data_IF_478130934161
#
_entry.id   IF_478130934161
#
_cell.length_a   1.000
_cell.length_b   1.000
_cell.length_c   1.000
_cell.angle_alpha   90.00
_cell.angle_beta   90.00
_cell.angle_gamma   90.00
#
_symmetry.space_group_name_H-M   'P 1'
#
loop_
_entity.id
_entity.type
_entity.pdbx_description
1 polymer ?
#
# COMPACT_ATOMS: atom_id res chain seq x y z
N UNK A 1 -16.96 3.60 21.60
CA UNK A 1 -16.62 2.81 20.43
C UNK A 1 -16.30 4.34 19.34
N UNK A 2 -16.29 5.33 19.10
CA UNK A 2 -15.12 5.89 18.40
C UNK A 2 -13.77 5.17 18.73
N UNK A 3 -13.57 5.54 19.41
CA UNK A 3 -11.32 5.47 20.24
C UNK A 3 -11.46 4.17 19.05
N UNK A 4 -12.45 3.17 19.65
CA UNK A 4 -12.27 1.99 19.25
C UNK A 4 -11.62 1.93 17.79
N UNK A 5 -12.83 2.39 16.91
CA UNK A 5 -13.30 2.78 15.30
C UNK A 5 -11.92 3.28 15.07
N UNK A 6 -10.95 4.70 15.49
CA UNK A 6 -10.02 4.65 15.67
C UNK A 6 -8.73 3.73 15.59
N UNK A 7 -9.22 3.03 16.89
CA UNK A 7 -7.95 2.32 16.46
C UNK A 7 -7.88 0.88 15.71
N UNK A 8 -9.31 0.24 15.56
CA UNK A 8 -9.65 -0.11 14.14
C UNK A 8 -8.83 -0.18 12.78
N UNK A 9 -9.41 0.70 12.63
CA UNK A 9 -9.13 1.77 11.22
C UNK A 9 -7.35 1.77 11.36
N UNK A 10 -6.60 2.22 12.11
CA UNK A 10 -5.46 2.06 12.48
C UNK A 10 -4.72 1.19 12.23
N UNK A 11 -5.18 -0.07 12.95
CA UNK A 11 -4.57 -1.51 12.99
C UNK A 11 -4.66 -1.82 11.25
N UNK A 12 -5.84 -1.60 10.99
CA UNK A 12 -6.14 -2.22 9.33
C UNK A 12 -5.08 -1.73 8.48
N UNK A 13 -4.79 -0.11 8.53
CA UNK A 13 -4.19 0.44 7.72
C UNK A 13 -2.40 0.51 8.04
N UNK A 14 -1.91 0.05 8.98
CA UNK A 14 -0.85 -0.26 9.35
C UNK A 14 -0.10 -1.67 9.69
N UNK A 15 -1.17 -2.49 9.09
CA UNK A 15 -0.93 -3.89 9.64
C UNK A 15 -1.02 -4.24 7.80
N UNK A 16 -1.91 -3.98 7.42
CA UNK A 16 -2.55 -4.17 6.05
C UNK A 16 -1.16 -3.74 5.29
N UNK A 17 -0.44 -2.31 5.27
CA UNK A 17 0.64 -2.02 4.76
C UNK A 17 1.93 -2.11 4.54
N UNK A 18 2.26 -2.56 6.03
CA UNK A 18 3.03 -3.40 6.29
C UNK A 18 3.68 -4.98 5.19
N UNK A 19 2.11 -5.67 5.25
CA UNK A 19 2.28 -6.70 5.15
C UNK A 19 2.31 -6.65 2.69
N UNK A 20 1.21 -5.34 2.43
CA UNK A 20 1.77 -4.86 1.35
C UNK A 20 2.81 -4.44 0.93
N UNK A 21 3.84 -4.04 1.94
CA UNK A 21 5.19 -3.35 1.54
C UNK A 21 6.17 -4.54 1.45
N UNK A 22 6.16 -5.72 2.24
CA UNK A 22 6.34 -6.93 2.17
C UNK A 22 6.65 -7.57 1.14
N UNK A 23 5.18 -7.49 0.70
CA UNK A 23 5.10 -8.16 -1.07
C UNK A 23 5.74 -7.26 -2.08
N UNK A 24 5.22 -5.81 -1.56
CA UNK A 24 5.27 -5.17 -2.99
C UNK A 24 6.24 -4.49 -3.24
N UNK A 25 7.36 -4.31 -2.20
CA UNK A 25 8.34 -3.92 -2.43
C UNK A 25 9.62 -4.42 -3.44
N UNK A 26 9.58 -6.00 -3.37
CA UNK A 26 10.66 -6.60 -3.86
C UNK A 26 9.88 -7.09 -5.42
N UNK A 27 8.39 -7.25 -5.52
CA UNK A 27 7.67 -6.59 -6.59
C UNK A 27 8.24 -5.66 -7.58
N UNK A 28 8.21 -4.77 -6.83
CA UNK A 28 8.19 -3.72 -7.88
C UNK A 28 9.97 -3.02 -8.04
N UNK A 29 10.80 -3.71 -7.14
CA UNK A 29 12.13 -3.73 -7.52
C UNK A 29 12.21 -5.07 -9.00
N UNK A 30 11.85 -6.47 -8.81
CA UNK A 30 11.86 -6.93 -9.23
C UNK A 30 10.93 -6.38 -11.45
N UNK A 31 10.29 -5.37 -10.79
CA UNK A 31 9.32 -4.72 -12.26
C UNK A 31 10.17 -3.57 -12.81
N UNK A 32 11.50 -3.20 -12.05
CA UNK A 32 11.96 -2.13 -12.51
C UNK A 32 13.56 -2.98 -12.91
N UNK A 33 14.44 -3.78 -12.27
CA UNK A 33 15.34 -4.89 -13.06
C UNK A 33 15.40 -5.37 -14.00
N UNK A 34 14.06 -5.59 -14.22
CA UNK A 34 13.75 -6.22 -15.38
C UNK A 34 13.22 -5.54 -16.46
N UNK A 35 12.98 -4.27 -16.58
CA UNK A 35 12.41 -3.48 -17.41
C UNK A 35 13.62 -3.69 -19.02
N UNK A 36 13.51 -3.10 -20.17
CA UNK A 36 14.46 -3.07 -21.13
C UNK A 36 15.49 -2.47 -20.86
N UNK A 37 16.73 -2.07 -21.18
CA UNK A 37 17.74 -1.86 -21.26
C UNK A 37 17.87 -1.83 -19.49
N UNK A 38 17.83 -2.28 -18.65
CA UNK A 38 18.05 -2.21 -17.06
C UNK A 38 18.94 -3.63 -16.42
N UNK A 39 19.31 -3.71 -15.33
CA UNK A 39 20.48 -4.17 -15.00
C UNK A 39 20.19 -5.99 -15.58
N UNK A 40 19.20 -6.47 -15.01
CA UNK A 40 18.50 -8.06 -15.49
C UNK A 40 17.46 -7.92 -16.42
N UNK A 41 17.60 -6.99 -17.56
CA UNK A 41 16.47 -7.07 -18.64
C UNK A 41 16.16 -8.48 -19.12
N UNK A 42 14.80 -8.15 -19.26
CA UNK A 42 13.26 -9.77 -19.27
C UNK A 42 12.28 -9.18 -19.87
N UNK A 43 12.46 -9.24 -21.13
CA UNK A 43 10.76 -8.67 -21.58
C UNK A 43 9.77 -9.27 -21.10
N UNK A 44 9.95 -10.79 -21.08
CA UNK A 44 8.94 -11.77 -20.97
C UNK A 44 8.79 -12.03 -19.44
N UNK A 45 9.65 -11.83 -18.12
CA UNK A 45 9.73 -11.68 -17.00
C UNK A 45 8.58 -10.20 -16.71
N UNK A 46 9.25 -9.09 -17.11
CA UNK A 46 8.04 -8.01 -17.22
C UNK A 46 7.08 -7.66 -17.44
N UNK A 47 6.29 -8.34 -18.68
CA UNK A 47 5.48 -8.23 -19.21
C UNK A 47 4.60 -9.14 -18.81
N UNK A 48 4.94 -10.67 -17.42
CA UNK A 48 4.44 -11.09 -17.17
C UNK A 48 3.76 -10.50 -15.44
N UNK A 49 4.74 -10.28 -14.91
CA UNK A 49 4.80 -9.76 -13.54
C UNK A 49 4.05 -8.04 -14.10
N UNK A 50 4.21 -7.68 -14.79
CA UNK A 50 3.17 -6.04 -14.87
C UNK A 50 1.87 -6.51 -15.23
N UNK A 51 1.61 -7.47 -16.03
CA UNK A 51 0.18 -7.63 -16.30
C UNK A 51 -0.32 -8.15 -15.15
N UNK A 52 -0.05 -9.15 -14.07
CA UNK A 52 -0.72 -9.57 -12.82
C UNK A 52 -0.96 -8.46 -12.14
N UNK A 53 0.33 -7.61 -11.71
CA UNK A 53 -0.06 -6.25 -10.96
C UNK A 53 -1.14 -5.60 -11.80
N UNK A 54 -1.11 -5.48 -13.23
CA UNK A 54 -2.16 -3.96 -13.81
C UNK A 54 -3.71 -4.82 -13.53
N UNK A 55 -3.74 -6.52 -13.76
CA UNK A 55 -5.18 -7.17 -13.51
C UNK A 55 -5.56 -6.80 -12.34
N UNK A 56 -4.90 -6.91 -11.10
CA UNK A 56 -5.37 -7.16 -9.78
C UNK A 56 -5.55 -5.46 -9.44
N UNK A 57 -4.42 -4.56 -9.92
CA UNK A 57 -5.42 -2.57 -10.09
C UNK A 57 -6.53 -2.29 -10.44
N UNK A 58 -7.00 -3.55 -11.77
CA UNK A 58 -7.83 -3.13 -12.33
C UNK A 58 -9.39 -3.42 -11.09
N UNK A 59 -8.95 -4.57 -10.32
CA UNK A 59 -10.49 -4.80 -9.73
C UNK A 59 -10.64 -4.05 -8.64
N UNK A 60 -12.38 -3.06 -9.06
CA UNK A 60 -12.74 -2.39 -7.40
C UNK A 60 -12.14 -3.00 -6.21
N UNK A 61 -11.80 -2.32 -5.11
CA UNK A 61 -11.70 -2.97 -4.00
C UNK A 61 -13.11 -3.70 -3.51
N UNK A 62 -13.96 -2.84 -3.23
CA UNK A 62 -15.09 -3.56 -2.86
C UNK A 62 -15.26 -4.81 -3.19
N UNK A 63 -15.04 -5.02 -4.72
CA UNK A 63 -15.31 -6.30 -5.13
C UNK A 63 -14.61 -7.23 -5.15
N UNK A 64 -12.49 -7.11 -4.71
CA UNK A 64 -11.88 -7.84 -4.23
C UNK A 64 -12.06 -8.42 -2.78
N UNK A 65 -12.53 -7.61 -2.09
CA UNK A 65 -12.89 -7.86 -1.04
C UNK A 65 -14.33 -9.07 -0.39
N UNK A 66 -15.17 -8.51 -1.44
CA UNK A 66 -16.15 -9.74 -1.45
C UNK A 66 -15.81 -11.06 -2.29
N UNK A 67 -15.05 -10.86 -3.51
CA UNK A 67 -14.57 -11.89 -4.09
C UNK A 67 -13.54 -12.74 -3.07
N UNK A 68 -12.80 -12.15 -2.75
CA UNK A 68 -11.91 -12.96 -1.47
C UNK A 68 -12.12 -13.33 -0.21
N UNK A 69 -13.83 -13.36 0.10
CA UNK A 69 -14.14 -14.11 1.09
C UNK A 69 -13.98 -15.84 1.61
N UNK A 70 -14.21 -16.33 0.38
CA UNK A 70 -13.98 -17.95 0.89
C UNK A 70 -12.24 -18.18 1.31
N UNK A 71 -11.12 -16.90 0.43
CA UNK A 71 -9.62 -17.14 0.85
C UNK A 71 -9.50 -17.12 1.99
N UNK A 72 -9.86 -15.82 2.55
CA UNK A 72 -10.10 -15.22 3.55
C UNK A 72 -10.66 -15.95 4.80
N UNK A 73 -11.66 -16.72 4.33
CA UNK A 73 -12.10 -17.93 5.50
C UNK A 73 -11.36 -18.94 6.15
N UNK A 74 -10.53 -19.38 4.50
CA UNK A 74 -9.21 -20.60 4.65
C UNK A 74 -7.87 -19.88 5.39
N UNK A 75 -7.54 -18.83 5.06
CA UNK A 75 -6.52 -18.05 5.61
C UNK A 75 -6.37 -17.61 7.45
N UNK A 76 -7.69 -16.91 7.94
CA UNK A 76 -7.87 -16.40 8.97
C UNK A 76 -8.99 -17.46 10.09
N UNK A 77 -10.09 -18.04 9.47
CA UNK A 77 -10.57 -18.82 9.90
C UNK A 77 -11.91 -17.96 10.07
N UNK A 78 -12.66 -16.49 9.71
CA UNK A 78 -13.38 -15.77 9.70
C UNK A 78 -13.30 -15.24 8.25
N UNK A 79 -14.54 -14.82 7.97
CA UNK A 79 -14.70 -13.57 7.10
C UNK A 79 -14.82 -12.47 7.22
N UNK A 80 -15.47 -11.67 8.91
CA UNK A 80 -15.87 -10.79 9.04
C UNK A 80 -15.11 -10.12 10.62
N UNK A 81 -14.43 -8.82 10.65
CA UNK A 81 -14.30 -8.48 11.67
C UNK A 81 -12.44 -8.08 11.08
N UNK A 82 -11.48 -7.61 12.02
CA UNK A 82 -10.27 -6.35 11.33
C UNK A 82 -9.11 -7.69 10.93
N UNK A 83 -9.14 -8.85 11.75
CA UNK A 83 -8.25 -9.63 10.99
C UNK A 83 -8.77 -10.18 9.71
N UNK A 84 -9.94 -10.92 9.28
CA UNK A 84 -10.24 -10.95 8.12
C UNK A 84 -10.03 -9.95 7.00
N UNK A 85 -10.37 -8.74 7.38
CA UNK A 85 -10.05 -7.46 6.47
C UNK A 85 -9.05 -7.03 6.10
N UNK A 86 -7.71 -7.14 7.05
CA UNK A 86 -6.43 -7.40 6.49
C UNK A 86 -5.87 -8.21 5.35
N UNK A 87 -5.97 -9.40 4.60
CA UNK A 87 -6.04 -10.33 3.79
C UNK A 87 -6.31 -9.52 2.79
N UNK A 88 -8.01 -9.16 2.42
CA UNK A 88 -8.08 -8.22 0.57
C UNK A 88 -7.04 -6.90 0.99
N UNK A 89 -7.37 -6.12 2.03
CA UNK A 89 -6.55 -4.80 2.30
C UNK A 89 -5.46 -5.11 1.99
N UNK A 90 -4.30 -6.35 2.56
CA UNK A 90 -3.39 -6.64 1.85
C UNK A 90 -3.22 -7.03 0.15
N UNK A 91 -3.92 -7.53 -0.59
CA UNK A 91 -3.76 -8.08 -1.36
C UNK A 91 -4.21 -7.05 -2.34
N UNK A 92 -4.99 -5.85 -1.90
CA UNK A 92 -4.90 -4.62 -2.22
C UNK A 92 -3.84 -3.71 -2.95
N UNK A 93 -3.47 -3.69 -1.56
CA UNK A 93 -2.13 -2.93 -1.56
C UNK A 93 -0.98 -3.34 -2.14
N UNK A 94 -0.73 -4.17 -2.30
CA UNK A 94 0.47 -4.85 -2.68
C UNK A 94 0.65 -4.69 -4.52
N UNK A 95 -0.19 -4.53 -5.44
CA UNK A 95 0.04 -4.66 -6.69
C UNK A 95 0.47 -2.97 -6.93
N UNK A 96 -0.29 -2.01 -5.85
CA UNK A 96 -0.47 -0.57 -5.81
C UNK A 96 1.18 -0.25 -5.60
N UNK A 97 1.41 -0.87 -4.78
CA UNK A 97 3.13 -0.74 -3.84
C UNK A 97 4.14 -0.95 -5.20
N UNK A 98 3.64 -2.46 -5.58
CA UNK A 98 4.54 -2.06 -6.67
C UNK A 98 4.41 -1.55 -7.67
N UNK A 99 3.55 -1.02 -8.03
CA UNK A 99 3.91 0.01 -9.23
C UNK A 99 4.56 1.29 -8.88
N UNK A 100 4.12 1.57 -7.35
CA UNK A 100 4.59 2.56 -7.04
C UNK A 100 6.13 3.00 -6.55
N UNK A 101 6.91 1.41 -6.40
CA UNK A 101 8.01 1.53 -5.88
C UNK A 101 8.48 1.41 -7.68
N UNK A 102 8.19 0.89 -8.34
CA UNK A 102 8.68 1.06 -9.92
C UNK A 102 8.85 2.40 -10.51
N UNK A 103 8.35 3.25 -9.87
CA UNK A 103 7.96 4.57 -10.43
C UNK A 103 9.41 5.29 -9.65
N UNK A 104 9.20 5.18 -8.01
CA UNK A 104 10.14 5.89 -7.53
C UNK A 104 11.71 5.43 -7.91
N UNK A 105 11.58 4.01 -8.08
CA UNK A 105 13.25 3.63 -9.05
C UNK A 105 13.41 4.34 -10.06
N UNK A 106 12.20 4.46 -10.94
CA UNK A 106 12.38 5.43 -12.47
C UNK A 106 12.88 6.62 -12.28
N UNK A 107 13.23 7.39 -11.22
CA UNK A 107 13.24 8.67 -11.01
C UNK A 107 14.80 8.77 -10.73
N UNK A 108 15.49 7.61 -10.63
CA UNK A 108 16.32 7.55 -9.94
C UNK A 108 17.89 7.47 -11.05
N UNK A 109 18.60 8.93 -11.65
CA UNK A 109 19.24 9.00 -12.62
C UNK A 109 20.17 7.48 -13.20
N UNK A 110 19.85 7.50 -14.25
CA UNK A 110 20.76 6.14 -15.13
C UNK A 110 22.27 6.36 -14.93
N UNK A 111 22.70 7.10 -14.86
CA UNK A 111 24.39 7.53 -14.72
C UNK A 111 25.16 6.59 -13.65
N UNK A 112 24.09 6.48 -12.22
CA UNK A 112 24.63 6.08 -10.77
C UNK A 112 24.71 4.38 -11.55
N UNK A 113 23.79 4.29 -11.77
CA UNK A 113 23.46 3.24 -12.04
C UNK A 113 24.80 2.03 -13.57
N UNK A 114 24.90 3.21 -14.70
CA UNK A 114 26.02 2.60 -15.26
C UNK A 114 27.66 3.45 -14.25
N UNK A 115 27.57 3.80 -13.33
CA UNK A 115 28.91 4.18 -12.63
C UNK A 115 28.99 2.68 -11.90
N UNK A 116 28.14 2.22 -11.72
CA UNK A 116 28.02 1.22 -10.58
C UNK A 116 28.37 -0.47 -11.44
N UNK A 117 27.51 -0.26 -12.50
CA UNK A 117 28.36 -1.32 -13.34
C UNK A 117 29.55 -1.19 -13.58
N UNK A 118 30.32 0.15 -13.72
CA UNK A 118 31.79 0.06 -14.75
C UNK A 118 32.41 0.12 -13.39
N UNK A 119 32.17 0.52 -11.99
CA UNK A 119 33.10 -0.67 -10.78
C UNK A 119 32.94 -2.04 -10.84
N UNK A 120 32.17 -2.80 -11.75
CA UNK A 120 31.73 -4.42 -11.32
C UNK A 120 31.26 -4.79 -10.34
N UNK A 121 29.89 -3.80 -9.92
CA UNK A 121 28.67 -3.86 -9.01
C UNK A 121 28.00 -5.18 -9.40
N UNK A 122 27.55 -5.93 -8.28
CA UNK A 122 26.40 -6.75 -8.66
C UNK A 122 25.02 -6.55 -8.71
N UNK A 123 24.23 -7.11 -9.69
CA UNK A 123 22.50 -6.43 -9.55
C UNK A 123 22.39 -6.73 -8.10
N UNK A 124 22.55 -7.75 -7.57
CA UNK A 124 21.99 -7.48 -5.79
C UNK A 124 23.14 -6.36 -5.24
N UNK A 125 23.82 -6.24 -5.40
CA UNK A 125 24.31 -5.03 -4.90
C UNK A 125 24.41 -3.42 -5.06
N UNK A 126 24.07 -3.33 -6.67
CA UNK A 126 23.39 -1.98 -6.98
C UNK A 126 21.81 -1.95 -6.70
N UNK A 127 21.05 -2.60 -6.42
CA UNK A 127 19.32 -2.82 -5.69
C UNK A 127 20.25 -2.38 -4.09
N UNK A 128 20.39 -3.13 -3.52
CA UNK A 128 20.81 -2.66 -1.77
C UNK A 128 21.64 -1.17 -1.81
N UNK A 129 22.54 -1.27 -2.42
CA UNK A 129 23.75 -0.46 -2.11
C UNK A 129 23.28 1.57 -2.37
N UNK A 130 22.53 1.29 -3.94
CA UNK A 130 22.54 2.35 -5.32
C UNK A 130 21.06 2.84 -4.87
N UNK A 131 19.74 1.81 -5.07
CA UNK A 131 18.52 2.22 -5.89
C UNK A 131 18.04 2.24 -4.56
N UNK A 132 18.10 1.11 -3.12
CA UNK A 132 16.98 1.37 -2.63
C UNK A 132 17.21 2.71 -1.76
N UNK A 133 18.89 2.90 -1.30
CA UNK A 133 18.60 4.01 -0.13
C UNK A 133 18.61 5.45 -1.42
N UNK A 134 18.95 5.00 -2.29
CA UNK A 134 18.39 6.67 -3.76
C UNK A 134 16.87 6.68 -3.51
N UNK A 135 16.31 5.90 -3.25
CA UNK A 135 15.08 6.27 -4.18
C UNK A 135 14.66 6.10 -2.48
N UNK A 136 15.04 6.31 -1.55
CA UNK A 136 14.10 6.58 0.10
C UNK A 136 13.33 7.59 0.33
N UNK A 137 13.63 8.78 -0.16
CA UNK A 137 12.30 9.72 -0.40
C UNK A 137 11.39 9.25 -1.19
N UNK A 138 11.40 8.63 -2.36
CA UNK A 138 10.43 8.38 -2.74
C UNK A 138 9.35 6.66 -2.32
N UNK A 139 10.09 6.20 -2.06
CA UNK A 139 9.88 5.28 -1.11
C UNK A 139 9.03 5.22 0.13
N UNK A 140 9.08 6.38 0.90
CA UNK A 140 8.98 6.90 2.11
C UNK A 140 7.16 7.52 1.44
N UNK A 141 7.28 8.39 0.79
CA UNK A 141 6.39 9.10 -0.41
C UNK A 141 5.19 7.91 -0.73
N UNK A 142 5.86 6.65 -1.50
CA UNK A 142 4.62 5.70 -1.78
C UNK A 142 3.79 4.66 -0.61
N UNK A 143 4.81 4.87 0.70
CA UNK A 143 4.16 4.42 1.80
C UNK A 143 2.92 5.24 2.09
N UNK A 144 3.44 7.05 2.11
CA UNK A 144 2.62 8.00 2.43
C UNK A 144 1.53 7.39 1.86
N UNK A 145 1.53 7.48 0.58
CA UNK A 145 -0.03 7.68 0.11
C UNK A 145 -0.61 6.38 -0.07
N UNK A 146 0.05 5.06 0.04
CA UNK A 146 -0.75 3.48 0.19
C UNK A 146 -1.30 4.13 1.93
N UNK A 147 -0.80 4.23 2.55
CA UNK A 147 -1.06 4.67 3.91
C UNK A 147 -2.73 5.04 4.14
N UNK A 148 -2.95 5.93 3.28
CA UNK A 148 -4.23 7.09 2.60
C UNK A 148 -4.86 6.42 1.97
N UNK A 149 -4.28 5.78 0.66
CA UNK A 149 -5.47 4.79 0.12
C UNK A 149 -6.03 3.59 0.97
N UNK A 150 -5.33 2.75 1.77
CA UNK A 150 -5.80 1.92 2.70
C UNK A 150 -6.63 2.55 3.56
N UNK A 151 -6.63 3.88 4.27
CA UNK A 151 -7.91 4.42 5.23
C UNK A 151 -8.83 4.54 4.07
N UNK A 152 -9.09 4.57 3.48
CA UNK A 152 -10.32 4.93 2.19
C UNK A 152 -10.64 3.38 2.05
N UNK A 153 -9.72 2.43 1.46
CA UNK A 153 -10.29 0.81 1.53
C UNK A 153 -11.02 0.10 2.94
N UNK A 154 -10.35 0.97 4.08
CA UNK A 154 -10.84 0.20 5.38
C UNK A 154 -12.23 0.77 5.59
N UNK A 155 -12.31 1.79 4.82
CA UNK A 155 -13.75 2.70 5.16
C UNK A 155 -15.12 1.46 4.41
N UNK A 156 -14.72 1.13 3.49
CA UNK A 156 -15.14 0.37 2.45
C UNK A 156 -15.89 -0.96 2.94
N UNK A 157 -14.32 -1.03 3.53
CA UNK A 157 -14.44 -2.62 4.01
C UNK A 157 -15.81 -2.98 5.51
N UNK A 158 -15.53 -1.49 6.25
CA UNK A 158 -16.50 -1.68 7.47
C UNK A 158 -17.82 -1.53 6.87
N UNK A 159 -18.58 -1.73 5.37
CA UNK A 159 -19.64 -1.59 4.66
C UNK A 159 -19.95 -3.31 5.23
N UNK A 160 -18.81 -4.09 5.02
CA UNK A 160 -19.30 -5.95 5.16
C UNK A 160 -18.50 -6.44 6.33
N UNK A 161 -18.80 -5.17 7.47
CA UNK A 161 -17.98 -5.86 9.06
C UNK A 161 -16.76 -5.76 8.98
N UNK A 162 -15.51 -5.16 8.81
CA UNK A 162 -14.40 -5.16 9.09
C UNK A 162 -14.40 -4.66 10.25
N UNK A 163 -14.93 -4.11 10.72
CA UNK A 163 -14.43 -3.25 11.63
C UNK A 163 -14.35 -1.82 11.79
N UNK A 164 -13.89 -0.47 12.41
CA UNK A 164 -13.10 0.71 12.44
C UNK A 164 -14.36 1.72 11.88
N UNK A 165 -13.82 2.92 12.62
CA UNK A 165 -14.25 4.28 11.48
C UNK A 165 -15.66 4.08 10.96
N UNK A 166 -14.90 3.02 9.55
CA UNK A 166 -16.24 3.14 8.48
C UNK A 166 -17.63 2.35 8.56
N UNK A 167 -17.14 1.38 9.90
CA UNK A 167 -18.42 0.53 10.25
C UNK A 167 -19.54 1.22 10.75
N UNK A 168 -18.96 2.10 11.80
CA UNK A 168 -19.76 3.19 12.49
C UNK A 168 -20.12 4.00 11.73
N UNK A 169 -19.41 4.68 10.75
CA UNK A 169 -20.10 6.07 9.62
C UNK A 169 -21.22 4.94 9.30
N UNK A 170 -21.30 3.64 8.68
CA UNK A 170 -22.15 3.03 8.02
C UNK A 170 -23.13 2.04 8.72
N UNK A 171 -23.34 2.08 9.74
CA UNK A 171 -24.22 1.15 10.62
C UNK A 171 -24.96 2.28 11.52
N UNK A 172 -24.43 3.47 12.34
CA UNK A 172 -24.61 4.38 12.45
C UNK A 172 -25.17 5.56 12.28
N UNK A 173 -24.31 5.85 10.92
CA UNK A 173 -24.29 6.91 10.43
C UNK A 173 -25.37 6.52 9.45
N UNK A 174 -25.40 5.77 8.35
CA UNK A 174 -26.24 5.98 7.35
C UNK A 174 -27.58 4.79 7.47
N UNK A 175 -27.18 3.68 8.05
CA UNK A 175 -27.82 3.01 8.20
C UNK A 175 -28.87 3.56 9.55
N UNK A 176 -28.41 4.15 10.43
CA UNK A 176 -28.73 4.58 11.60
C UNK A 176 -29.67 6.46 11.47
N UNK A 177 -29.74 6.94 10.49
CA UNK A 177 -29.86 8.17 9.89
C UNK A 177 -29.25 8.74 11.30
N UNK A 178 -27.84 8.92 11.41
CA UNK A 178 -27.82 9.93 12.43
C UNK A 178 -26.31 10.41 11.96
N UNK A 179 -26.80 11.99 11.37
CA UNK A 179 -26.11 12.84 11.46
C UNK A 179 -24.75 12.95 11.77
N UNK A 180 -24.90 13.40 13.18
CA UNK A 180 -23.49 13.83 13.93
C UNK A 180 -23.11 12.61 14.03
N UNK A 181 -22.95 11.42 14.09
CA UNK A 181 -22.65 9.92 13.80
C UNK A 181 -21.32 10.16 12.93
N UNK A 182 -22.11 10.18 11.62
CA UNK A 182 -21.59 10.22 9.92
C UNK A 182 -20.82 11.92 10.12
N UNK A 183 -21.04 13.03 10.92
CA UNK A 183 -19.87 13.73 10.38
C UNK A 183 -18.86 13.63 11.42
N UNK A 184 -18.96 13.15 12.65
CA UNK A 184 -18.37 13.00 13.42
C UNK A 184 -17.16 11.74 12.81
N UNK A 185 -17.87 11.01 12.29
CA UNK A 185 -16.71 10.15 11.75
C UNK A 185 -15.81 10.73 10.08
N UNK A 186 -16.53 11.11 9.71
CA UNK A 186 -15.60 12.19 8.46
C UNK A 186 -14.90 12.90 9.16
N UNK A 187 -14.77 13.59 10.13
CA UNK A 187 -13.94 14.58 10.77
C UNK A 187 -12.78 13.70 11.19
N UNK A 188 -13.12 12.63 12.16
CA UNK A 188 -11.86 11.65 12.41
C UNK A 188 -11.07 11.39 11.20
N UNK A 189 -11.70 11.02 10.30
CA UNK A 189 -11.20 9.99 8.67
C UNK A 189 -10.16 11.40 8.59
N UNK A 190 -10.80 12.36 8.60
CA UNK A 190 -9.79 13.34 7.40
C UNK A 190 -8.88 14.21 8.17
N UNK A 191 -8.89 14.00 10.14
CA UNK A 191 -7.74 13.97 11.07
C UNK A 191 -6.83 13.12 10.88
N UNK A 192 -7.14 11.54 10.85
CA UNK A 192 -6.27 10.20 10.62
C UNK A 192 -5.19 10.57 8.98
N UNK A 193 -6.06 10.87 8.17
CA UNK A 193 -5.19 11.06 6.85
C UNK A 193 -4.55 11.99 7.00
N UNK A 194 -4.65 13.45 7.55
CA UNK A 194 -3.76 14.65 7.70
C UNK A 194 -2.82 14.21 8.24
N UNK A 195 -2.59 13.20 9.76
CA UNK A 195 -1.86 13.23 10.55
C UNK A 195 -0.87 12.23 9.74
N UNK A 196 -1.43 11.24 9.17
CA UNK A 196 -0.54 10.36 8.16
C UNK A 196 0.19 11.28 6.96
N UNK A 197 -0.48 12.01 6.47
CA UNK A 197 0.14 13.10 5.40
C UNK A 197 1.52 13.56 6.31
N UNK A 198 1.44 13.98 7.19
CA UNK A 198 2.01 15.15 7.89
C UNK A 198 3.46 14.62 8.68
N UNK A 199 2.98 12.96 8.68
CA UNK A 199 4.31 12.25 9.59
C UNK A 199 5.53 11.97 8.10
N UNK A 200 4.76 11.58 7.19
CA UNK A 200 5.17 11.19 5.89
C UNK A 200 5.86 12.29 5.40
N UNK A 201 5.33 13.23 5.17
CA UNK A 201 6.06 14.90 4.36
C UNK A 201 6.97 14.81 5.71
N UNK A 202 7.58 14.70 7.05
CA UNK A 202 8.46 15.42 7.75
C UNK A 202 9.37 13.88 8.09
N UNK A 203 8.89 12.82 7.45
CA UNK A 203 10.07 11.64 6.99
C UNK A 203 10.82 11.68 5.67
N UNK A 204 10.05 12.25 4.64
CA UNK A 204 10.56 12.44 3.61
C UNK A 204 11.52 13.46 3.73
N UNK A 205 11.09 14.74 4.61
CA UNK A 205 12.35 15.94 4.16
C UNK A 205 13.42 15.46 4.89
N UNK A 206 13.28 14.78 6.63
CA UNK A 206 14.33 13.82 7.28
C UNK A 206 15.25 12.99 6.26
N UNK A 207 15.00 12.55 5.64
CA UNK A 207 15.73 11.32 4.72
C UNK A 207 16.24 11.55 3.27
N UNK A 208 15.95 13.25 2.75
CA UNK A 208 16.05 13.72 1.92
C UNK A 208 17.47 15.05 2.07
N UNK A 209 17.86 15.60 3.21
CA UNK A 209 18.54 16.08 3.80
C UNK A 209 20.13 15.66 3.68
N UNK A 210 20.21 14.27 3.27
CA UNK A 210 21.51 13.66 3.38
C UNK A 210 21.89 13.74 2.27
#
# INVERSE_FOLDING_TARGET
LLVRGVWETLAMTFVSGFFGFVIGLPVGVLLYVTRPGQIIANAKLYRTVSAIVNIFRSIPFIILLVWMIPFTRVIVGTSIGLQAAIVPLTVGAAPFIARMVENALLEIPTGLIEASRAMGATPMQIVRKVLLPEALPGLVNAATITLITLVGYSAMGGAVGAGGLGQIGYQYGYIGYNATVMNTVLVLLVILVYLIQFAGDRIVRAVTRK
#
